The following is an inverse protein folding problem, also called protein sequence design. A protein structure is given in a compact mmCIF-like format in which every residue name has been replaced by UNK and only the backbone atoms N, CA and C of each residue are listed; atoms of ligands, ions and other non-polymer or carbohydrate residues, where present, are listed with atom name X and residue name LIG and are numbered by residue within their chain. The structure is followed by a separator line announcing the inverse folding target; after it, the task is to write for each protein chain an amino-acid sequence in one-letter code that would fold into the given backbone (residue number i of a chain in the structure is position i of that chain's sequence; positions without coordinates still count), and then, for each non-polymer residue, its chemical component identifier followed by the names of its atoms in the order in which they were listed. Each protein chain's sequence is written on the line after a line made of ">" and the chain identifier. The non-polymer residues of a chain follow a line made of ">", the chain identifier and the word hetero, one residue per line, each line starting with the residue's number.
data_IF_364841642421
#
_entry.id   IF_364841642421
#
_cell.length_a   1.000
_cell.length_b   1.000
_cell.length_c   1.000
_cell.angle_alpha   90.00
_cell.angle_beta   90.00
_cell.angle_gamma   90.00
#
_symmetry.space_group_name_H-M   'P 1'
#
loop_
_entity.id
_entity.type
_entity.pdbx_description
1 polymer ?
#
# COMPACT_ATOMS: atom_id res chain seq x y z
N UNK A 1 44.05 -72.19 -20.87
CA UNK A 1 42.74 -72.18 -21.72
C UNK A 1 41.69 -72.37 -20.46
N UNK A 2 40.70 -72.03 -20.35
CA UNK A 2 40.26 -70.60 -20.82
C UNK A 2 39.54 -69.97 -19.45
N UNK A 3 39.97 -68.53 -19.59
CA UNK A 3 38.99 -67.36 -18.64
C UNK A 3 37.21 -67.86 -19.07
N UNK A 4 36.53 -68.25 -18.43
CA UNK A 4 34.68 -67.83 -18.58
C UNK A 4 35.03 -66.43 -17.99
N UNK A 5 34.35 -65.41 -18.92
CA UNK A 5 33.96 -64.63 -18.14
C UNK A 5 32.16 -63.93 -18.90
N UNK A 6 31.77 -63.70 -17.73
CA UNK A 6 30.75 -62.67 -17.58
C UNK A 6 28.78 -63.46 -17.95
N UNK A 7 27.95 -62.51 -17.59
CA UNK A 7 27.61 -61.66 -17.54
C UNK A 7 27.15 -60.25 -16.41
N UNK A 8 27.01 -59.10 -16.61
CA UNK A 8 27.14 -57.93 -15.53
C UNK A 8 25.80 -58.10 -14.96
N UNK A 9 26.46 -57.60 -13.40
CA UNK A 9 25.07 -57.24 -12.46
C UNK A 9 23.66 -56.65 -13.26
N UNK A 10 22.47 -57.09 -12.67
CA UNK A 10 21.55 -56.62 -13.44
C UNK A 10 21.29 -55.22 -12.46
N UNK A 11 21.11 -54.26 -13.18
CA UNK A 11 20.83 -52.54 -13.06
C UNK A 11 20.05 -52.78 -11.78
N UNK A 12 19.89 -52.47 -10.48
CA UNK A 12 18.90 -52.46 -9.19
C UNK A 12 17.83 -51.46 -9.50
N UNK A 13 16.97 -52.20 -10.22
CA UNK A 13 15.69 -51.00 -10.47
C UNK A 13 14.72 -49.93 -9.71
N UNK A 14 15.38 -48.70 -10.11
CA UNK A 14 15.32 -47.86 -9.30
C UNK A 14 13.55 -47.67 -9.45
N UNK A 15 13.30 -47.49 -7.75
CA UNK A 15 11.94 -47.70 -7.37
C UNK A 15 11.05 -46.13 -7.99
N UNK A 16 9.86 -46.55 -9.08
CA UNK A 16 9.14 -45.64 -9.47
C UNK A 16 8.51 -45.06 -8.04
N UNK A 17 9.01 -43.69 -7.82
CA UNK A 17 8.38 -42.93 -6.54
C UNK A 17 7.06 -42.66 -7.44
N UNK A 18 5.78 -42.70 -7.06
CA UNK A 18 4.96 -43.26 -7.68
C UNK A 18 4.23 -41.66 -7.09
N UNK A 19 4.74 -40.80 -8.24
CA UNK A 19 4.33 -38.83 -7.93
C UNK A 19 2.64 -38.80 -7.40
N UNK A 20 3.18 -38.54 -5.92
CA UNK A 20 1.24 -38.76 -5.18
C UNK A 20 0.66 -37.56 -6.02
N UNK A 21 -0.48 -38.09 -6.73
CA UNK A 21 -1.81 -37.36 -7.53
C UNK A 21 -2.56 -36.24 -6.25
N UNK A 22 -1.49 -35.52 -5.71
CA UNK A 22 -1.78 -34.51 -4.51
C UNK A 22 -1.29 -33.17 -5.36
N UNK A 23 -0.22 -33.34 -5.84
CA UNK A 23 0.40 -32.11 -6.77
C UNK A 23 -0.36 -31.23 -7.53
N UNK A 24 -1.63 -32.21 -8.24
CA UNK A 24 -3.06 -31.37 -9.03
C UNK A 24 -4.10 -30.53 -8.13
N UNK A 25 -4.16 -31.35 -6.37
CA UNK A 25 -5.18 -30.51 -5.81
C UNK A 25 -4.48 -29.48 -4.80
N UNK A 26 -3.34 -29.43 -5.00
CA UNK A 26 -2.09 -28.17 -4.31
C UNK A 26 -2.62 -27.06 -5.51
N UNK A 27 -1.87 -27.48 -6.65
CA UNK A 27 -2.09 -26.55 -7.75
C UNK A 27 -3.75 -25.60 -7.68
N UNK A 28 -4.62 -26.13 -7.37
CA UNK A 28 -5.77 -26.45 -7.17
C UNK A 28 -6.03 -25.06 -6.23
N UNK A 29 -5.44 -25.46 -5.27
CA UNK A 29 -6.19 -24.77 -4.29
C UNK A 29 -5.49 -22.87 -4.09
N UNK A 30 -3.48 -23.32 -4.61
CA UNK A 30 -3.13 -21.95 -4.94
C UNK A 30 -4.09 -21.32 -5.97
N UNK A 31 -4.50 -22.05 -6.99
CA UNK A 31 -4.79 -21.04 -7.86
C UNK A 31 -6.44 -20.13 -7.70
N UNK A 32 -7.02 -21.34 -6.61
CA UNK A 32 -8.35 -20.64 -5.83
C UNK A 32 -8.00 -19.23 -4.99
N UNK A 33 -6.49 -19.99 -4.46
CA UNK A 33 -6.41 -18.53 -3.14
C UNK A 33 -6.09 -17.25 -3.61
N UNK A 34 -5.48 -17.81 -5.12
CA UNK A 34 -4.67 -16.68 -5.74
C UNK A 34 -5.80 -15.94 -6.71
N UNK A 35 -6.60 -16.28 -7.16
CA UNK A 35 -8.15 -15.60 -7.88
C UNK A 35 -8.84 -15.22 -6.61
N UNK A 36 -8.79 -16.00 -5.64
CA UNK A 36 -9.96 -15.05 -4.63
C UNK A 36 -8.84 -13.88 -4.21
N UNK A 37 -7.74 -13.61 -4.01
CA UNK A 37 -7.12 -12.61 -4.08
C UNK A 37 -7.57 -11.84 -4.67
N UNK A 38 -7.09 -12.14 -6.49
CA UNK A 38 -7.23 -11.38 -7.42
C UNK A 38 -8.67 -10.33 -7.61
N UNK A 39 -10.06 -11.02 -7.36
CA UNK A 39 -11.03 -10.88 -6.98
C UNK A 39 -11.35 -9.39 -5.85
N UNK A 40 -10.48 -9.98 -4.69
CA UNK A 40 -10.77 -8.66 -3.95
C UNK A 40 -9.91 -7.57 -3.90
N UNK A 41 -8.68 -7.85 -4.61
CA UNK A 41 -7.83 -6.97 -5.01
C UNK A 41 -8.42 -6.17 -6.04
N UNK A 42 -9.03 -6.56 -7.15
CA UNK A 42 -10.04 -6.03 -8.19
C UNK A 42 -10.96 -4.97 -7.67
N UNK A 43 -12.07 -5.78 -6.37
CA UNK A 43 -12.93 -4.90 -5.58
C UNK A 43 -12.66 -4.09 -5.09
N UNK A 44 -11.15 -3.84 -4.36
CA UNK A 44 -10.58 -2.74 -3.42
C UNK A 44 -10.49 -1.67 -3.93
N UNK A 45 -11.56 -0.76 -4.55
CA UNK A 45 -11.66 0.34 -4.51
C UNK A 45 -11.16 1.28 -3.14
N UNK A 46 -9.93 1.75 -3.20
CA UNK A 46 -9.03 2.56 -2.90
C UNK A 46 -9.74 4.07 -2.65
N UNK A 47 -11.16 4.28 -3.52
CA UNK A 47 -11.81 5.58 -3.57
C UNK A 47 -13.13 5.38 -3.57
N UNK A 48 -13.89 4.25 -2.76
CA UNK A 48 -15.04 3.80 -2.69
C UNK A 48 -15.10 5.04 -1.74
N UNK A 49 -16.08 6.26 -2.03
CA UNK A 49 -16.03 7.79 -1.48
C UNK A 49 -17.15 7.20 -0.12
N UNK A 50 -16.78 6.73 0.58
CA UNK A 50 -17.53 6.77 2.26
C UNK A 50 -17.74 8.45 1.99
N UNK A 51 -18.92 9.03 1.55
CA UNK A 51 -19.18 10.04 1.77
C UNK A 51 -19.00 10.26 3.80
N UNK A 52 -18.18 10.34 4.08
CA UNK A 52 -17.97 10.45 5.68
C UNK A 52 -19.21 12.18 5.83
N UNK A 53 -20.27 12.09 6.28
CA UNK A 53 -21.11 12.69 6.62
C UNK A 53 -19.78 13.66 7.83
N UNK A 54 -19.00 14.56 6.95
CA UNK A 54 -17.85 15.38 8.19
C UNK A 54 -19.13 16.24 8.84
N UNK A 55 -19.70 15.98 10.22
CA UNK A 55 -20.22 16.57 10.76
C UNK A 55 -19.21 18.56 11.31
N UNK A 56 -18.27 18.75 10.45
CA UNK A 56 -17.40 19.55 10.71
C UNK A 56 -17.49 20.79 9.32
N UNK A 57 -18.29 20.00 8.55
CA UNK A 57 -18.27 20.87 7.68
C UNK A 57 -19.21 22.19 7.52
N UNK A 58 -19.73 23.60 7.18
CA UNK A 58 -20.21 24.48 8.33
C UNK A 58 -19.80 24.81 9.34
N UNK A 59 -19.20 24.28 10.38
CA UNK A 59 -18.49 24.43 11.73
C UNK A 59 -17.72 25.23 11.51
N UNK A 60 -17.11 26.54 12.78
CA UNK A 60 -15.74 27.20 12.80
C UNK A 60 -14.71 25.93 12.87
N UNK A 61 -13.68 26.10 12.51
CA UNK A 61 -12.51 25.10 12.36
C UNK A 61 -12.32 25.63 14.22
N UNK A 62 -11.69 23.95 14.99
CA UNK A 62 -11.45 24.21 15.79
C UNK A 62 -10.35 25.12 16.13
N UNK A 63 -10.23 26.07 17.63
CA UNK A 63 -9.02 26.77 17.90
C UNK A 63 -7.79 25.94 17.90
N UNK A 64 -6.48 26.35 17.51
CA UNK A 64 -5.32 25.71 17.68
C UNK A 64 -3.98 26.63 18.13
N UNK A 65 -3.87 26.01 19.31
CA UNK A 65 -2.51 27.28 19.84
C UNK A 65 -1.43 26.61 19.58
N UNK A 66 -0.32 26.93 19.20
CA UNK A 66 0.82 26.23 19.58
C UNK A 66 2.29 26.94 19.25
N UNK A 67 3.13 26.28 19.21
CA UNK A 67 4.58 26.68 18.51
C UNK A 67 5.09 26.11 17.34
N UNK A 68 5.28 26.98 16.14
CA UNK A 68 6.14 26.43 15.08
C UNK A 68 7.60 25.48 14.97
N UNK A 69 7.76 24.97 13.98
CA UNK A 69 9.37 24.06 14.14
C UNK A 69 10.29 24.72 14.32
N UNK A 70 10.19 26.31 13.82
CA UNK A 70 11.21 27.94 14.21
C UNK A 70 11.00 28.24 15.35
N UNK A 71 10.21 27.81 16.36
CA UNK A 71 9.74 28.32 17.85
C UNK A 71 9.20 29.46 17.43
N UNK A 72 8.15 29.52 16.75
CA UNK A 72 7.45 31.25 16.14
C UNK A 72 5.97 30.76 17.18
N UNK A 73 5.45 31.74 17.92
CA UNK A 73 3.75 31.55 18.10
C UNK A 73 2.71 31.27 16.54
N UNK A 74 2.27 30.40 16.98
CA UNK A 74 1.39 29.98 16.48
C UNK A 74 -0.18 30.07 16.76
N UNK A 75 -1.04 30.50 16.26
CA UNK A 75 -2.74 30.96 16.56
C UNK A 75 -3.52 30.46 15.44
N UNK A 76 -4.21 29.70 15.18
CA UNK A 76 -4.82 29.28 13.85
C UNK A 76 -6.19 30.76 13.91
N UNK A 77 -7.13 31.37 15.13
CA UNK A 77 -7.75 32.05 14.94
C UNK A 77 -6.83 33.75 14.10
N UNK A 78 -5.44 33.83 14.02
CA UNK A 78 -5.25 34.70 13.61
C UNK A 78 -5.00 34.78 11.96
N UNK A 79 -5.82 33.65 11.12
CA UNK A 79 -5.24 33.66 9.88
C UNK A 79 -7.18 33.40 9.44
N UNK A 80 -8.04 34.52 10.17
CA UNK A 80 -9.91 34.59 9.98
C UNK A 80 -9.30 35.48 8.60
N UNK A 81 -10.56 35.05 7.48
CA UNK A 81 -10.16 35.87 6.01
C UNK A 81 -9.42 34.82 5.35
N UNK A 82 -8.29 34.52 5.91
CA UNK A 82 -7.80 33.76 4.39
C UNK A 82 -7.83 32.00 4.67
N UNK A 83 -8.04 31.49 3.45
CA UNK A 83 -7.63 30.07 3.36
C UNK A 83 -6.45 29.26 3.99
N UNK A 84 -6.80 28.02 4.47
CA UNK A 84 -5.61 27.37 5.59
C UNK A 84 -5.59 26.07 5.28
N UNK A 85 -5.24 24.96 4.87
CA UNK A 85 -5.06 24.07 4.30
C UNK A 85 -3.97 23.52 6.05
N UNK A 86 -4.33 22.42 6.63
CA UNK A 86 -4.07 21.86 7.78
C UNK A 86 -3.60 20.50 6.84
N UNK A 87 -2.28 19.90 6.70
CA UNK A 87 -1.95 18.48 6.46
C UNK A 87 -1.53 18.10 7.79
N UNK A 88 -1.86 16.90 8.23
CA UNK A 88 -1.34 15.61 9.22
C UNK A 88 -0.76 14.64 8.48
N UNK A 89 0.57 15.00 8.87
CA UNK A 89 1.33 13.35 8.40
C UNK A 89 2.25 13.00 9.59
N UNK A 90 3.09 11.66 8.70
CA UNK A 90 3.92 11.27 9.98
C UNK A 90 4.95 11.66 8.72
N UNK A 91 6.37 11.84 9.20
CA UNK A 91 7.89 11.64 8.15
C UNK A 91 7.90 10.17 7.52
N UNK A 92 7.46 8.90 8.07
CA UNK A 92 7.78 7.57 8.08
C UNK A 92 6.46 6.99 7.17
N UNK A 93 5.57 7.89 6.85
CA UNK A 93 3.90 7.63 6.16
C UNK A 93 4.38 7.61 4.39
N UNK A 94 4.24 6.62 4.31
CA UNK A 94 4.42 6.30 2.65
C UNK A 94 3.71 7.29 1.55
N UNK A 95 2.23 6.81 1.87
CA UNK A 95 1.62 7.68 1.19
C UNK A 95 1.31 9.44 1.79
N UNK A 96 1.91 9.35 2.73
CA UNK A 96 2.04 11.08 3.03
C UNK A 96 3.34 11.62 2.02
N UNK A 97 4.32 11.08 2.29
CA UNK A 97 5.65 10.95 1.17
C UNK A 97 5.52 10.93 -0.23
N UNK A 98 4.42 10.22 -0.52
CA UNK A 98 4.25 10.50 -2.27
C UNK A 98 3.27 11.83 -2.24
N UNK A 99 1.99 12.42 -1.71
CA UNK A 99 1.51 13.35 -1.72
C UNK A 99 2.74 14.57 -1.54
N UNK A 100 3.49 14.80 -0.58
CA UNK A 100 3.93 16.02 -0.10
C UNK A 100 4.66 17.00 -1.82
N UNK A 101 5.19 15.65 -2.81
CA UNK A 101 5.49 16.65 -4.23
C UNK A 101 4.00 17.65 -4.64
N UNK A 102 2.88 17.24 -4.50
CA UNK A 102 1.98 17.84 -4.70
C UNK A 102 1.50 18.97 -3.73
N UNK A 103 1.49 18.79 -2.85
CA UNK A 103 1.11 19.91 -1.91
C UNK A 103 2.27 21.17 -2.01
N UNK A 104 3.29 21.02 -1.81
CA UNK A 104 4.78 22.53 -2.81
C UNK A 104 4.25 23.00 -3.85
N UNK A 105 3.60 21.53 -4.98
CA UNK A 105 3.13 22.26 -5.95
C UNK A 105 2.03 22.97 -5.99
N UNK A 106 1.10 22.94 -5.36
CA UNK A 106 -0.27 23.62 -4.71
C UNK A 106 -0.08 24.96 -4.01
N UNK A 107 0.71 24.75 -3.02
CA UNK A 107 1.50 26.06 -2.18
C UNK A 107 2.16 27.44 -3.11
N UNK A 108 2.57 27.20 -4.40
CA UNK A 108 3.16 27.32 -5.29
C UNK A 108 2.50 27.82 -6.39
N UNK A 109 1.58 27.36 -6.67
CA UNK A 109 0.54 27.74 -7.19
C UNK A 109 -0.19 28.74 -7.02
N UNK A 110 -0.94 28.94 -5.34
CA UNK A 110 -2.04 29.99 -4.45
C UNK A 110 -0.79 30.53 -4.45
N UNK A 111 0.55 30.84 -4.38
CA UNK A 111 1.56 32.30 -3.93
C UNK A 111 1.10 32.97 -4.79
N UNK A 112 1.08 32.19 -5.96
CA UNK A 112 0.89 33.54 -7.34
C UNK A 112 -0.78 34.05 -7.62
N UNK A 113 -1.34 33.58 -6.94
CA UNK A 113 -3.03 34.44 -6.92
C UNK A 113 -2.88 35.74 -5.89
N UNK A 114 -3.42 37.00 -6.29
CA UNK A 114 -3.88 37.81 -6.06
C UNK A 114 -4.47 37.85 -4.34
N UNK A 115 -5.13 36.87 -4.26
CA UNK A 115 -6.40 36.66 -3.06
C UNK A 115 -5.88 35.10 -2.08
N UNK A 116 -4.37 34.59 -2.45
CA UNK A 116 -3.82 33.96 -2.26
C UNK A 116 -4.90 32.34 -2.12
#
# INVERSE_FOLDING_TARGET
>A
MSDVVAPPDAPEAATPTRRRRIAPFIALGVAVVVGALFVVLAGSDSGRNEEIDSFLINQAAPGAVSTTLDGRPFDLSRRKGSWVVLNFFDPECVPCIAEHPELIAFDQQQAALPDG
#
